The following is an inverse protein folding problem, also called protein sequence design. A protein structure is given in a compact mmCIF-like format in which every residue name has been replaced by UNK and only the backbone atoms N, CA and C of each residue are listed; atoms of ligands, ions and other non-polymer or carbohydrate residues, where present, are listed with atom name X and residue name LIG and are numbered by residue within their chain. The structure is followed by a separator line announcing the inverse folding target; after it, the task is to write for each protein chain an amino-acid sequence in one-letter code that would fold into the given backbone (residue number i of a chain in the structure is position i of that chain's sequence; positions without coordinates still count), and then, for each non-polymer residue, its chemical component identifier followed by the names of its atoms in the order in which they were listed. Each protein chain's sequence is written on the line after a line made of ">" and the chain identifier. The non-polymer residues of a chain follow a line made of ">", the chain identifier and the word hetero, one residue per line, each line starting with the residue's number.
data_IF_115101118346
#
_entry.id   IF_115101118346
#
_cell.length_a   1.000
_cell.length_b   1.000
_cell.length_c   1.000
_cell.angle_alpha   90.00
_cell.angle_beta   90.00
_cell.angle_gamma   90.00
#
_symmetry.space_group_name_H-M   'P 1'
#
loop_
_entity.id
_entity.type
_entity.pdbx_description
1 polymer ?
#
# COMPACT_ATOMS: atom_id res chain seq x y z
N UNK A 1 -69.90 -36.81 36.24
CA UNK A 1 -71.50 -36.40 36.91
C UNK A 1 -71.18 -35.04 36.28
N UNK A 2 -72.47 -35.30 35.67
CA UNK A 2 -73.66 -33.81 35.45
C UNK A 2 -72.94 -32.32 34.27
N UNK A 3 -73.19 -32.48 33.67
CA UNK A 3 -73.43 -30.86 32.91
C UNK A 3 -74.34 -29.98 33.31
N UNK A 4 -74.66 -28.96 32.99
CA UNK A 4 -75.54 -28.59 31.63
C UNK A 4 -74.91 -27.21 31.20
N UNK A 5 -74.73 -26.70 29.77
CA UNK A 5 -75.81 -26.43 29.11
C UNK A 5 -76.62 -24.86 29.71
N UNK A 6 -76.17 -24.07 28.77
CA UNK A 6 -77.01 -23.59 27.77
C UNK A 6 -76.97 -22.57 26.85
N UNK A 7 -77.31 -22.89 25.14
CA UNK A 7 -78.20 -22.05 24.63
C UNK A 7 -77.79 -20.74 23.69
N UNK A 8 -77.90 -20.74 23.01
CA UNK A 8 -78.30 -21.02 21.68
C UNK A 8 -78.90 -19.60 20.46
N UNK A 9 -78.85 -20.19 19.01
CA UNK A 9 -79.32 -19.25 17.72
C UNK A 9 -77.86 -19.55 16.90
N UNK A 10 -78.09 -19.73 16.07
CA UNK A 10 -78.63 -19.80 15.09
C UNK A 10 -78.51 -18.36 13.69
N UNK A 11 -77.67 -18.54 13.10
CA UNK A 11 -78.02 -17.79 12.00
C UNK A 11 -77.45 -17.55 10.65
N UNK A 12 -77.16 -18.99 9.80
CA UNK A 12 -76.56 -18.76 8.40
C UNK A 12 -76.77 -17.42 7.85
N UNK A 13 -75.58 -17.45 7.02
CA UNK A 13 -75.12 -16.66 5.62
C UNK A 13 -73.92 -16.74 4.97
N UNK A 14 -74.19 -17.54 4.49
CA UNK A 14 -73.00 -17.39 2.65
C UNK A 14 -71.71 -16.96 3.14
N UNK A 15 -70.73 -17.57 2.51
CA UNK A 15 -69.53 -17.88 1.71
C UNK A 15 -68.90 -16.20 1.75
N UNK A 16 -67.71 -16.27 1.95
CA UNK A 16 -66.04 -15.80 1.42
C UNK A 16 -65.25 -15.83 1.70
N UNK A 17 -64.68 -17.18 1.10
CA UNK A 17 -63.09 -17.96 1.52
C UNK A 17 -62.05 -16.59 1.17
N UNK A 18 -61.89 -15.81 2.18
CA UNK A 18 -60.29 -15.22 1.46
C UNK A 18 -59.57 -15.31 2.34
N UNK A 19 -58.74 -15.82 1.63
CA UNK A 19 -57.13 -16.08 2.22
C UNK A 19 -56.45 -15.27 2.60
N UNK A 20 -56.27 -15.10 3.72
CA UNK A 20 -55.19 -14.24 4.72
C UNK A 20 -53.82 -14.65 3.95
N UNK A 21 -53.49 -14.16 2.71
CA UNK A 21 -52.20 -13.80 2.99
C UNK A 21 -51.57 -12.22 3.40
N UNK A 22 -50.59 -12.35 4.87
CA UNK A 22 -50.26 -11.16 5.20
C UNK A 22 -49.73 -10.35 3.91
N UNK A 23 -50.09 -8.98 3.43
CA UNK A 23 -49.30 -8.07 2.26
C UNK A 23 -48.07 -7.89 2.40
N UNK A 24 -46.88 -7.85 2.28
CA UNK A 24 -46.01 -7.60 2.24
C UNK A 24 -45.18 -6.06 1.84
N UNK A 25 -44.92 -5.34 2.64
CA UNK A 25 -44.52 -4.09 2.53
C UNK A 25 -43.96 -3.88 1.58
N UNK A 26 -43.90 -2.75 0.94
CA UNK A 26 -43.69 -2.29 -0.46
C UNK A 26 -41.56 -1.57 -0.12
N UNK A 27 -41.29 -2.83 -0.75
CA UNK A 27 -39.53 -2.29 -0.58
C UNK A 27 -39.18 -1.06 -0.91
N UNK A 28 -38.62 -0.31 -0.07
CA UNK A 28 -37.83 0.81 -0.27
C UNK A 28 -37.19 0.67 -1.39
N UNK A 29 -36.84 1.73 -2.33
CA UNK A 29 -35.59 1.39 -3.46
C UNK A 29 -34.41 2.03 -3.04
N UNK A 30 -33.51 1.21 -3.26
CA UNK A 30 -32.01 1.80 -2.43
C UNK A 30 -31.41 2.78 -3.24
N UNK A 31 -30.98 4.09 -1.90
CA UNK A 31 -30.64 4.69 -1.66
C UNK A 31 -29.54 5.47 -3.07
N UNK A 32 -29.88 6.49 -3.51
CA UNK A 32 -29.21 6.82 -4.96
C UNK A 32 -27.71 6.77 -4.53
N UNK A 33 -27.19 6.41 -5.53
CA UNK A 33 -25.27 6.13 -5.52
C UNK A 33 -24.92 7.68 -5.22
N UNK A 34 -23.92 7.97 -4.32
CA UNK A 34 -23.50 9.04 -4.58
C UNK A 34 -22.78 9.16 -5.60
N UNK A 35 -23.17 10.20 -6.21
CA UNK A 35 -22.28 10.57 -7.28
C UNK A 35 -20.63 11.10 -7.18
N UNK A 36 -20.07 11.01 -7.42
CA UNK A 36 -18.53 11.91 -6.74
C UNK A 36 -18.54 12.53 -8.06
N UNK A 37 -18.84 14.43 -8.06
CA UNK A 37 -18.99 15.07 -9.22
C UNK A 37 -17.11 15.46 -9.35
N UNK A 38 -16.52 14.77 -10.75
CA UNK A 38 -15.10 15.47 -10.93
C UNK A 38 -14.54 14.39 -11.48
N UNK A 39 -15.09 13.53 -12.75
CA UNK A 39 -13.56 13.11 -13.42
C UNK A 39 -14.87 12.96 -14.63
N UNK A 40 -15.27 13.50 -15.87
CA UNK A 40 -15.95 13.13 -16.66
C UNK A 40 -15.77 12.02 -17.38
N UNK A 41 -16.28 10.61 -16.86
CA UNK A 41 -17.03 9.86 -16.90
C UNK A 41 -17.76 9.57 -18.49
N UNK A 42 -18.26 10.66 -18.55
CA UNK A 42 -19.30 10.48 -19.62
C UNK A 42 -18.96 10.56 -21.04
N UNK A 43 -17.39 10.13 -21.65
CA UNK A 43 -17.11 10.36 -23.00
C UNK A 43 -16.42 8.58 -23.21
N UNK A 44 -16.71 7.56 -22.33
CA UNK A 44 -16.30 6.26 -22.78
C UNK A 44 -18.00 5.79 -22.67
N UNK A 45 -18.62 5.54 -23.80
CA UNK A 45 -19.87 4.84 -23.40
C UNK A 45 -19.74 3.10 -23.51
N UNK A 46 -20.73 2.74 -22.85
CA UNK A 46 -20.15 1.02 -22.76
C UNK A 46 -19.87 0.25 -23.71
N UNK A 47 -18.50 0.44 -23.72
CA UNK A 47 -17.66 -0.26 -24.35
C UNK A 47 -16.33 -0.47 -23.10
N UNK A 48 -16.73 -0.99 -22.58
CA UNK A 48 -15.52 -2.21 -21.20
C UNK A 48 -14.47 -2.49 -22.76
N UNK A 49 -12.95 -1.35 -22.47
CA UNK A 49 -12.48 -1.56 -23.17
C UNK A 49 -12.00 -2.82 -23.40
N UNK A 50 -11.64 -3.73 -24.46
CA UNK A 50 -11.84 -5.12 -24.86
C UNK A 50 -10.52 -5.22 -24.41
N UNK A 51 -10.34 -6.13 -23.10
CA UNK A 51 -8.97 -6.02 -22.58
C UNK A 51 -8.93 -7.82 -22.82
N UNK A 52 -7.32 -7.35 -23.59
CA UNK A 52 -7.07 -9.10 -24.47
C UNK A 52 -7.15 -10.20 -23.28
N UNK A 53 -7.15 -11.77 -23.71
CA UNK A 53 -7.47 -12.30 -22.89
C UNK A 53 -6.15 -12.45 -22.40
N UNK A 54 -5.80 -12.90 -21.14
CA UNK A 54 -4.73 -13.37 -20.61
C UNK A 54 -3.71 -14.31 -21.37
N UNK A 55 -2.36 -13.93 -21.43
CA UNK A 55 -1.49 -15.23 -22.10
C UNK A 55 -1.47 -16.57 -21.00
N UNK A 56 -1.30 -17.42 -21.94
CA UNK A 56 -1.33 -18.78 -21.12
C UNK A 56 0.07 -18.48 -20.09
N UNK A 57 -0.26 -19.13 -19.15
CA UNK A 57 0.88 -18.84 -17.53
C UNK A 57 2.25 -19.82 -17.71
N UNK A 58 2.28 -20.45 -18.47
CA UNK A 58 3.98 -21.36 -18.42
C UNK A 58 3.95 -22.01 -17.53
N UNK A 59 5.27 -22.86 -17.67
CA UNK A 59 5.68 -23.15 -16.83
C UNK A 59 7.37 -22.04 -16.22
N UNK A 60 7.41 -21.59 -15.17
CA UNK A 60 8.98 -20.41 -15.51
C UNK A 60 10.16 -21.72 -15.20
N UNK A 61 9.72 -22.90 -13.86
CA UNK A 61 10.62 -23.42 -13.39
C UNK A 61 11.41 -24.93 -15.43
N UNK A 62 10.02 -25.32 -15.99
CA UNK A 62 10.36 -25.71 -16.72
C UNK A 62 10.58 -24.80 -17.99
N UNK A 63 11.09 -23.76 -18.14
CA UNK A 63 11.69 -22.46 -18.70
C UNK A 63 13.14 -22.53 -18.67
N UNK A 64 13.49 -22.42 -17.62
CA UNK A 64 14.88 -21.92 -17.04
C UNK A 64 15.32 -23.40 -17.13
N UNK A 65 14.89 -24.63 -16.57
CA UNK A 65 15.46 -26.12 -16.70
C UNK A 65 15.87 -26.22 -18.18
N UNK A 66 15.29 -25.79 -19.25
CA UNK A 66 15.33 -25.73 -20.79
C UNK A 66 16.03 -25.16 -21.27
N UNK A 67 16.15 -23.52 -20.95
CA UNK A 67 17.06 -22.43 -21.12
C UNK A 67 18.48 -22.92 -21.26
N UNK A 68 19.46 -22.81 -22.55
CA UNK A 68 20.36 -23.36 -22.57
C UNK A 68 21.62 -21.85 -23.04
N UNK A 69 20.80 -20.84 -23.82
CA UNK A 69 21.72 -19.54 -23.62
C UNK A 69 20.53 -18.51 -24.73
N UNK A 70 21.38 -17.10 -24.36
CA UNK A 70 20.05 -16.13 -25.16
C UNK A 70 20.31 -16.48 -26.44
N UNK A 71 21.12 -17.12 -27.34
CA UNK A 71 20.81 -16.81 -28.77
C UNK A 71 19.83 -18.00 -29.58
N UNK A 72 20.21 -19.23 -28.50
CA UNK A 72 18.84 -20.22 -28.93
C UNK A 72 17.28 -19.66 -28.28
N UNK A 73 17.78 -19.31 -27.38
CA UNK A 73 16.26 -19.16 -26.71
C UNK A 73 15.36 -17.98 -27.53
N UNK A 74 15.89 -16.43 -28.39
CA UNK A 74 15.56 -15.87 -29.08
C UNK A 74 15.10 -16.82 -30.32
N UNK A 75 16.08 -17.35 -31.28
CA UNK A 75 15.45 -18.28 -32.08
C UNK A 75 14.28 -19.05 -31.88
N UNK A 76 14.60 -19.59 -30.80
CA UNK A 76 12.92 -20.47 -30.69
C UNK A 76 12.01 -19.51 -30.25
N UNK A 77 11.71 -18.38 -29.65
CA UNK A 77 10.47 -17.34 -29.63
C UNK A 77 10.04 -16.79 -30.77
N UNK A 78 11.55 -16.21 -31.62
CA UNK A 78 11.28 -15.59 -33.19
C UNK A 78 10.32 -15.77 -33.88
N UNK A 79 9.76 -17.37 -33.74
CA UNK A 79 8.40 -17.79 -34.42
C UNK A 79 7.12 -17.25 -33.43
N UNK A 80 6.93 -16.20 -33.51
CA UNK A 80 6.13 -15.03 -33.13
C UNK A 80 4.79 -15.05 -34.45
N UNK A 81 3.85 -14.72 -34.34
CA UNK A 81 2.33 -14.33 -35.22
C UNK A 81 3.17 -12.89 -35.87
N UNK A 82 3.34 -12.76 -36.93
CA UNK A 82 3.76 -11.75 -38.10
C UNK A 82 3.61 -10.23 -37.88
N UNK A 83 1.82 -10.19 -37.33
CA UNK A 83 0.80 -9.19 -37.07
C UNK A 83 1.69 -8.49 -35.38
N UNK A 84 2.13 -9.66 -34.75
CA UNK A 84 2.67 -8.95 -33.46
C UNK A 84 3.72 -8.70 -33.37
N UNK A 85 4.64 -9.29 -34.38
CA UNK A 85 5.98 -8.78 -34.50
C UNK A 85 5.83 -7.24 -35.14
N UNK A 86 5.00 -7.67 -36.08
CA UNK A 86 4.44 -5.77 -36.96
C UNK A 86 4.28 -5.07 -36.15
N UNK A 87 3.59 -5.01 -35.09
CA UNK A 87 2.85 -3.89 -34.07
C UNK A 87 4.36 -3.94 -33.19
N UNK A 88 5.26 -4.36 -32.63
CA UNK A 88 6.64 -4.74 -31.64
C UNK A 88 7.24 -3.66 -32.57
N UNK A 89 7.29 -3.96 -33.87
CA UNK A 89 8.23 -3.17 -34.67
C UNK A 89 8.02 -1.94 -34.56
N UNK A 90 6.38 -1.61 -34.23
CA UNK A 90 5.78 -0.19 -35.27
C UNK A 90 6.48 0.96 -34.01
N UNK A 91 6.12 -0.09 -32.73
CA UNK A 91 6.36 0.74 -31.23
C UNK A 91 8.03 1.07 -31.02
N UNK A 92 8.67 0.12 -32.06
CA UNK A 92 9.86 0.77 -31.66
C UNK A 92 10.92 -0.26 -30.71
N UNK A 93 10.63 -1.29 -30.53
CA UNK A 93 10.82 -2.08 -29.41
C UNK A 93 11.53 -3.86 -30.35
N UNK A 94 12.68 -3.26 -30.74
CA UNK A 94 13.26 -4.48 -31.45
C UNK A 94 13.70 -5.87 -30.86
N UNK A 95 14.34 -4.96 -29.57
CA UNK A 95 14.69 -5.91 -28.70
C UNK A 95 14.11 -7.02 -27.68
N UNK A 96 12.59 -6.74 -27.74
CA UNK A 96 11.65 -7.37 -27.05
C UNK A 96 12.24 -8.74 -26.79
N UNK A 97 12.43 -9.46 -27.52
CA UNK A 97 12.52 -10.97 -27.45
C UNK A 97 13.67 -11.26 -26.52
N UNK A 98 14.59 -10.40 -27.34
CA UNK A 98 16.02 -10.62 -26.24
C UNK A 98 16.23 -10.54 -24.96
N UNK A 99 15.42 -9.09 -24.81
CA UNK A 99 15.58 -8.77 -23.23
C UNK A 99 14.74 -10.06 -22.41
N UNK A 100 13.06 -10.24 -23.47
CA UNK A 100 12.85 -11.52 -22.52
C UNK A 100 13.71 -12.75 -22.33
N UNK A 101 14.41 -12.96 -23.57
CA UNK A 101 15.05 -14.27 -22.80
C UNK A 101 16.06 -13.87 -22.06
N UNK A 102 16.62 -12.52 -21.71
CA UNK A 102 17.84 -11.92 -20.62
C UNK A 102 17.00 -12.33 -19.11
N UNK A 103 15.39 -11.97 -19.19
CA UNK A 103 15.18 -12.49 -17.96
C UNK A 103 15.19 -13.75 -17.62
N UNK A 104 15.18 -14.97 -18.52
CA UNK A 104 15.65 -16.33 -18.04
C UNK A 104 17.00 -16.28 -17.80
N UNK A 105 17.71 -15.97 -18.47
CA UNK A 105 19.35 -15.85 -18.17
C UNK A 105 19.66 -15.73 -17.07
N UNK A 106 18.93 -14.10 -16.38
CA UNK A 106 19.62 -13.96 -15.08
C UNK A 106 18.89 -14.65 -14.23
N UNK A 107 17.44 -15.24 -14.16
CA UNK A 107 16.47 -15.85 -13.20
C UNK A 107 17.57 -17.04 -12.74
N UNK A 108 17.98 -17.33 -14.28
CA UNK A 108 18.85 -18.97 -14.01
C UNK A 108 20.33 -19.15 -13.52
N UNK A 109 21.16 -17.58 -14.08
CA UNK A 109 22.13 -17.48 -13.12
C UNK A 109 21.96 -16.67 -11.93
N UNK A 110 20.50 -16.15 -11.51
CA UNK A 110 20.80 -15.64 -10.05
C UNK A 110 21.62 -14.21 -9.96
N UNK A 111 21.81 -14.07 -11.37
CA UNK A 111 23.02 -12.46 -11.06
C UNK A 111 22.27 -11.41 -11.86
N UNK A 112 22.12 -10.50 -10.94
CA UNK A 112 21.51 -8.99 -11.06
C UNK A 112 22.09 -8.30 -12.45
N UNK A 113 23.16 -8.17 -12.35
CA UNK A 113 24.36 -7.47 -13.65
C UNK A 113 23.67 -7.80 -14.95
N UNK A 114 23.22 -9.17 -15.25
CA UNK A 114 22.76 -9.69 -16.52
C UNK A 114 21.19 -8.82 -16.88
N UNK A 115 20.82 -8.10 -15.94
CA UNK A 115 19.61 -7.11 -15.74
C UNK A 115 19.84 -5.71 -16.56
N UNK A 116 21.00 -5.55 -16.70
CA UNK A 116 21.63 -4.23 -17.09
C UNK A 116 21.36 -3.95 -18.38
N UNK A 117 21.51 -4.82 -19.25
CA UNK A 117 21.77 -4.69 -20.87
C UNK A 117 20.40 -5.08 -21.33
N UNK A 118 19.22 -4.73 -20.08
CA UNK A 118 17.68 -4.84 -20.20
C UNK A 118 17.57 -3.01 -20.92
N UNK A 119 16.97 -2.76 -22.15
CA UNK A 119 16.67 -1.33 -22.30
C UNK A 119 16.09 -1.04 -21.38
N UNK A 120 14.17 -0.73 -21.55
CA UNK A 120 13.36 -0.66 -20.87
C UNK A 120 13.69 -0.55 -19.41
N UNK A 121 14.02 0.59 -18.49
CA UNK A 121 13.72 0.19 -17.19
C UNK A 121 12.53 -0.29 -16.90
N UNK A 122 11.36 -0.48 -17.00
CA UNK A 122 10.20 -1.26 -16.25
C UNK A 122 10.40 -2.92 -16.18
N UNK A 123 11.02 -3.34 -17.99
CA UNK A 123 11.42 -4.89 -17.74
C UNK A 123 12.75 -4.80 -16.96
N UNK A 124 13.84 -4.12 -17.22
CA UNK A 124 14.84 -4.07 -16.09
C UNK A 124 14.17 -4.48 -14.60
N UNK A 125 14.00 -3.37 -13.94
CA UNK A 125 13.37 -3.43 -13.00
C UNK A 125 12.42 -4.76 -12.48
N UNK A 126 11.34 -5.43 -13.46
CA UNK A 126 10.79 -6.85 -13.30
C UNK A 126 11.91 -7.80 -13.41
N UNK A 127 13.40 -7.86 -14.30
CA UNK A 127 14.04 -8.61 -14.33
C UNK A 127 14.99 -8.66 -12.73
N UNK A 128 14.84 -7.38 -12.23
CA UNK A 128 15.74 -7.43 -10.85
C UNK A 128 14.74 -8.28 -9.15
N UNK A 129 13.75 -7.91 -9.80
CA UNK A 129 12.78 -8.23 -9.10
C UNK A 129 12.48 -9.50 -8.78
N UNK A 130 12.36 -10.81 -9.86
CA UNK A 130 12.60 -12.15 -9.94
C UNK A 130 13.74 -12.50 -9.32
N UNK A 131 14.55 -11.51 -10.12
CA UNK A 131 16.03 -12.61 -8.84
C UNK A 131 15.94 -12.25 -7.02
N UNK A 132 15.72 -11.30 -7.23
CA UNK A 132 15.59 -10.95 -5.87
C UNK A 132 14.48 -11.90 -4.91
N UNK A 133 13.29 -12.05 -5.79
CA UNK A 133 12.52 -13.18 -5.47
C UNK A 133 13.31 -14.97 -5.95
N UNK A 134 13.71 -15.04 -6.66
CA UNK A 134 14.75 -16.33 -6.76
C UNK A 134 15.33 -16.68 -5.81
N UNK A 135 16.01 -15.97 -5.36
CA UNK A 135 17.30 -15.70 -4.51
C UNK A 135 16.49 -15.53 -2.98
N UNK A 136 15.99 -15.48 -2.48
CA UNK A 136 15.02 -14.98 -1.20
C UNK A 136 15.93 -13.57 -0.82
N UNK A 137 16.17 -12.72 -1.26
CA UNK A 137 17.00 -11.73 -1.48
C UNK A 137 16.45 -10.53 -1.17
N UNK A 138 15.33 -10.27 -0.25
CA UNK A 138 14.64 -8.99 -0.15
C UNK A 138 15.46 -7.61 -0.55
N UNK A 139 16.29 -7.52 0.02
CA UNK A 139 17.74 -6.21 0.05
C UNK A 139 17.78 -6.28 -1.66
N UNK A 140 17.57 -6.78 -1.97
CA UNK A 140 18.00 -6.70 -3.95
C UNK A 140 16.81 -6.49 -4.90
N UNK A 141 15.79 -6.41 -4.35
CA UNK A 141 14.46 -5.78 -5.06
C UNK A 141 14.56 -4.50 -5.49
N UNK A 142 13.85 -4.21 -6.04
CA UNK A 142 13.99 -2.46 -6.94
C UNK A 142 13.42 -1.59 -6.20
N UNK A 143 13.88 -0.74 -5.80
CA UNK A 143 13.06 0.75 -5.71
C UNK A 143 12.33 0.98 -6.02
N UNK A 144 11.28 1.57 -5.58
CA UNK A 144 9.69 2.18 -5.84
C UNK A 144 10.18 3.26 -6.70
N UNK A 145 10.87 4.10 -6.57
CA UNK A 145 11.57 5.32 -7.40
C UNK A 145 13.20 5.04 -6.41
N UNK A 146 13.78 5.49 -7.69
CA UNK A 146 15.33 5.05 -7.56
C UNK A 146 16.33 6.38 -6.80
N UNK A 147 15.36 7.59 -7.11
CA UNK A 147 16.13 8.68 -5.95
C UNK A 147 14.94 8.92 -4.51
N UNK A 148 14.63 8.18 -4.05
CA UNK A 148 13.83 7.92 -3.13
C UNK A 148 13.67 6.78 -2.30
N UNK A 149 15.23 6.44 -1.70
CA UNK A 149 15.23 5.48 -0.91
C UNK A 149 13.61 5.40 0.44
N UNK A 150 13.26 6.30 1.12
CA UNK A 150 12.25 6.59 2.18
C UNK A 150 11.21 6.03 1.51
N UNK A 151 10.65 5.52 0.08
CA UNK A 151 9.84 5.05 -0.49
C UNK A 151 9.79 3.55 -0.42
N UNK A 152 10.98 2.87 -0.08
CA UNK A 152 11.20 1.60 0.17
C UNK A 152 11.22 0.93 -1.09
N UNK A 153 11.21 -0.31 -1.05
CA UNK A 153 11.33 -1.11 -2.77
C UNK A 153 10.21 -1.59 -2.97
N UNK A 154 9.79 -2.16 -4.00
CA UNK A 154 8.61 -2.83 -4.10
C UNK A 154 7.98 -3.72 -3.53
N UNK A 155 6.67 -3.44 -2.14
CA UNK A 155 6.23 -4.10 -1.47
C UNK A 155 6.00 -6.19 -1.77
N UNK A 156 5.81 -6.06 -2.94
CA UNK A 156 5.40 -7.88 -3.46
C UNK A 156 6.62 -8.22 -3.83
N UNK A 157 7.77 -8.17 -4.03
CA UNK A 157 8.54 -8.15 -4.16
C UNK A 157 9.19 -8.72 -2.96
N UNK A 158 9.67 -7.44 -2.35
CA UNK A 158 10.25 -7.97 -0.42
C UNK A 158 9.49 -8.50 -0.22
N UNK A 159 8.28 -8.76 -0.10
CA UNK A 159 7.40 -9.76 0.87
C UNK A 159 7.63 -11.21 0.14
N UNK A 160 7.70 -11.44 -1.41
CA UNK A 160 7.82 -12.72 -1.65
C UNK A 160 9.41 -13.02 -1.47
N UNK A 161 9.98 -12.06 -1.91
CA UNK A 161 11.66 -12.51 -1.21
C UNK A 161 12.07 -12.81 -0.08
N UNK A 162 11.46 -12.24 0.69
CA UNK A 162 10.90 -12.13 2.81
C UNK A 162 10.60 -13.41 2.69
N UNK A 163 9.60 -14.19 2.11
CA UNK A 163 8.87 -15.07 2.12
C UNK A 163 8.10 -15.06 3.31
N UNK A 164 7.48 -13.75 3.40
CA UNK A 164 6.55 -13.22 4.96
C UNK A 164 5.47 -12.46 4.30
N UNK A 165 4.35 -13.63 3.93
CA UNK A 165 3.21 -12.88 3.60
C UNK A 165 2.69 -11.62 4.78
N UNK A 166 2.84 -11.19 5.51
CA UNK A 166 2.34 -10.02 6.47
C UNK A 166 2.98 -9.07 5.58
N UNK A 167 4.16 -8.81 5.33
CA UNK A 167 4.27 -7.46 4.60
C UNK A 167 3.50 -7.31 2.83
N UNK A 168 3.17 -8.31 2.75
CA UNK A 168 2.02 -7.82 1.76
C UNK A 168 1.11 -6.80 1.95
N UNK A 169 1.18 -6.64 3.18
CA UNK A 169 0.18 -5.44 3.98
C UNK A 169 0.23 -3.86 3.17
N UNK A 170 1.69 -4.04 2.74
CA UNK A 170 2.33 -2.43 2.55
C UNK A 170 1.85 -2.57 0.78
N UNK A 171 1.33 -3.36 0.09
CA UNK A 171 0.74 -3.14 -0.97
C UNK A 171 -0.81 -2.17 -1.17
N UNK A 172 -0.74 -0.89 -2.00
CA UNK A 172 -1.65 0.02 -1.74
C UNK A 172 -2.90 -0.49 -2.31
N UNK A 173 -3.08 -1.42 -3.50
CA UNK A 173 -4.36 -1.99 -4.22
C UNK A 173 -4.28 -3.25 -3.67
N UNK A 174 -5.39 -3.44 -2.97
CA UNK A 174 -6.27 -4.89 -2.93
C UNK A 174 -5.76 -5.86 -3.28
N UNK A 175 -5.99 -5.59 -5.05
CA UNK A 175 -5.57 -6.36 -6.19
C UNK A 175 -3.94 -7.02 -5.76
N UNK A 176 -3.43 -5.74 -5.66
CA UNK A 176 -1.71 -6.28 -5.92
C UNK A 176 -1.44 -7.21 -4.73
N UNK A 177 -2.13 -7.03 -3.58
CA UNK A 177 -2.18 -7.31 -2.30
C UNK A 177 -2.31 -8.79 -1.72
N UNK A 178 -3.85 -9.09 -2.61
CA UNK A 178 -4.03 -10.65 -2.80
C UNK A 178 -3.25 -10.99 -3.92
N UNK A 179 -2.71 -10.42 -4.82
CA UNK A 179 -1.53 -11.26 -5.61
C UNK A 179 -0.56 -11.81 -4.99
N UNK A 180 -0.33 -10.42 -4.37
CA UNK A 180 0.92 -11.21 -3.13
C UNK A 180 0.69 -12.11 -2.22
N UNK A 181 -0.16 -12.09 -1.80
CA UNK A 181 -0.77 -13.43 -0.41
C UNK A 181 -0.85 -14.51 -1.52
N UNK A 182 -1.50 -14.53 -2.84
CA UNK A 182 -1.55 -15.84 -3.41
C UNK A 182 -0.04 -16.56 -3.92
N UNK A 183 0.94 -15.58 -4.40
CA UNK A 183 2.26 -16.10 -4.51
C UNK A 183 2.59 -16.24 -3.50
N UNK A 184 2.96 -16.02 -2.51
CA UNK A 184 4.02 -15.72 -1.29
C UNK A 184 3.46 -17.02 -0.67
N UNK A 185 2.02 -17.45 -0.18
CA UNK A 185 1.61 -18.64 0.40
C UNK A 185 1.50 -19.71 -0.46
N UNK A 186 1.22 -19.66 -2.29
CA UNK A 186 0.82 -20.54 -2.56
C UNK A 186 -0.30 -20.76 -2.83
N UNK A 187 -1.38 -19.86 -2.41
CA UNK A 187 -2.73 -20.46 -2.40
C UNK A 187 -3.60 -19.72 -3.11
N UNK A 188 -4.06 -20.37 -3.96
CA UNK A 188 -5.00 -19.84 -5.45
C UNK A 188 -6.48 -18.87 -4.49
N UNK A 189 -7.00 -19.30 -3.51
CA UNK A 189 -8.15 -18.64 -2.58
C UNK A 189 -7.75 -17.35 -2.64
N UNK A 190 -6.88 -16.65 -2.47
CA UNK A 190 -6.10 -15.39 -2.84
C UNK A 190 -6.39 -14.49 -3.95
N UNK A 191 -6.16 -15.41 -4.93
CA UNK A 191 -6.69 -14.78 -6.37
C UNK A 191 -8.28 -15.18 -6.63
N UNK A 192 -9.26 -15.17 -5.78
CA UNK A 192 -10.48 -15.51 -5.98
C UNK A 192 -11.46 -14.17 -5.45
N UNK A 193 -10.77 -13.28 -4.62
CA UNK A 193 -11.42 -12.52 -4.14
C UNK A 193 -11.16 -11.59 -5.18
N UNK A 194 -10.63 -11.54 -6.28
CA UNK A 194 -11.09 -10.44 -7.51
C UNK A 194 -11.49 -10.63 -8.65
N UNK A 195 -11.74 -9.26 -8.98
CA UNK A 195 -12.92 -8.84 -10.69
C UNK A 195 -12.15 -9.76 -11.17
N UNK A 196 -13.06 -10.21 -12.73
CA UNK A 196 -12.63 -11.26 -13.44
C UNK A 196 -10.93 -11.51 -14.02
N UNK A 197 -10.86 -10.11 -14.52
CA UNK A 197 -9.36 -9.94 -15.06
C UNK A 197 -8.40 -9.80 -14.48
N UNK A 198 -8.43 -9.33 -12.95
CA UNK A 198 -7.24 -9.14 -11.96
C UNK A 198 -6.76 -10.48 -11.70
N UNK A 199 -8.14 -11.52 -11.38
CA UNK A 199 -8.32 -12.83 -11.14
C UNK A 199 -7.04 -13.68 -11.85
N UNK A 200 -8.04 -13.54 -13.56
CA UNK A 200 -7.07 -14.37 -14.43
C UNK A 200 -5.71 -13.89 -14.41
N UNK A 201 -5.26 -12.65 -14.31
CA UNK A 201 -3.77 -12.54 -14.46
C UNK A 201 -2.87 -12.90 -12.95
N UNK A 202 -3.84 -13.19 -11.57
CA UNK A 202 -3.35 -13.99 -10.35
C UNK A 202 -2.82 -14.89 -10.78
N UNK A 203 -4.24 -15.69 -10.99
CA UNK A 203 -3.96 -16.82 -11.45
C UNK A 203 -2.92 -17.49 -12.06
N UNK A 204 -2.83 -16.57 -13.45
CA UNK A 204 -1.33 -17.36 -14.09
C UNK A 204 -0.06 -17.27 -13.63
N UNK A 205 0.20 -15.85 -12.80
CA UNK A 205 1.08 -15.84 -12.41
C UNK A 205 1.27 -16.45 -11.21
N UNK A 206 0.32 -17.34 -10.41
CA UNK A 206 0.32 -18.20 -9.66
C UNK A 206 0.92 -19.52 -9.99
N UNK A 207 0.27 -19.54 -11.48
CA UNK A 207 1.00 -21.07 -11.76
C UNK A 207 2.27 -20.82 -12.46
N UNK A 208 2.75 -19.91 -12.66
CA UNK A 208 3.94 -19.29 -13.43
C UNK A 208 5.03 -19.83 -12.22
N UNK A 209 4.73 -18.94 -10.86
CA UNK A 209 5.58 -19.15 -9.63
C UNK A 209 5.85 -20.10 -9.09
N UNK A 210 4.80 -20.98 -8.82
CA UNK A 210 4.84 -22.53 -8.01
C UNK A 210 5.67 -22.92 -7.71
N UNK A 211 6.48 -23.30 -8.69
CA UNK A 211 7.77 -24.34 -8.51
C UNK A 211 9.07 -23.46 -8.39
N UNK A 212 8.89 -22.25 -8.34
CA UNK A 212 10.31 -21.53 -8.49
C UNK A 212 10.48 -20.86 -7.22
N UNK A 213 9.32 -20.30 -6.54
CA UNK A 213 9.72 -19.75 -5.35
C UNK A 213 9.97 -20.81 -4.02
N UNK A 214 10.71 -19.90 -3.17
CA UNK A 214 10.85 -21.06 -1.94
C UNK A 214 9.26 -20.51 -1.19
N UNK A 215 9.29 -21.63 -0.05
CA UNK A 215 8.28 -22.03 1.00
C UNK A 215 8.08 -20.91 1.93
N UNK A 216 6.72 -20.63 2.26
CA UNK A 216 6.57 -19.04 2.98
C UNK A 216 6.90 -19.94 4.62
N UNK A 217 7.69 -18.35 5.19
CA UNK A 217 7.85 -19.06 6.65
C UNK A 217 6.52 -18.60 7.53
N UNK A 218 6.91 -19.92 8.67
CA UNK A 218 5.93 -20.28 9.49
C UNK A 218 6.20 -19.41 10.72
N UNK A 219 5.10 -19.37 11.62
CA UNK A 219 5.57 -19.10 12.95
C UNK A 219 5.89 -17.52 13.35
N UNK A 220 5.80 -16.11 12.07
CA UNK A 220 5.96 -15.06 12.50
C UNK A 220 5.00 -14.86 13.45
N UNK A 221 5.88 -13.51 14.14
CA UNK A 221 4.58 -12.73 15.00
C UNK A 221 3.74 -12.02 14.03
N UNK A 222 2.54 -11.41 14.37
CA UNK A 222 1.29 -10.95 14.16
C UNK A 222 1.94 -9.66 14.08
N UNK A 223 1.75 -8.71 12.71
CA UNK A 223 1.85 -7.07 12.56
C UNK A 223 1.12 -6.78 13.56
N UNK A 224 1.88 -5.41 14.14
CA UNK A 224 0.79 -4.59 14.92
C UNK A 224 -0.21 -3.94 14.63
N UNK A 225 -1.33 -3.79 15.27
CA UNK A 225 -2.39 -2.81 14.88
C UNK A 225 -2.14 -1.60 14.43
N UNK A 226 -1.98 -0.88 13.33
CA UNK A 226 -1.96 0.17 12.48
C UNK A 226 -2.69 1.16 13.04
N UNK A 227 -2.14 2.43 13.81
CA UNK A 227 -3.02 3.73 14.48
C UNK A 227 -2.31 4.57 14.40
N UNK A 228 -2.73 5.63 13.78
CA UNK A 228 -2.28 6.92 13.80
C UNK A 228 -3.00 8.20 14.44
N UNK A 229 -2.83 9.05 14.85
CA UNK A 229 -3.09 10.04 15.72
C UNK A 229 -2.99 11.34 15.66
N UNK A 230 -3.62 12.42 15.06
CA UNK A 230 -3.42 13.89 15.18
C UNK A 230 -4.12 14.45 16.06
N UNK A 231 -3.93 15.08 16.96
CA UNK A 231 -4.31 16.06 17.74
C UNK A 231 -3.92 17.53 17.91
N UNK A 232 -4.86 18.82 17.65
CA UNK A 232 -5.14 19.79 17.46
C UNK A 232 -5.70 20.44 18.23
N UNK A 233 -4.47 21.58 19.53
CA UNK A 233 -4.99 21.76 20.26
C UNK A 233 -5.53 23.66 19.80
N UNK A 234 -6.61 23.99 20.40
CA UNK A 234 -6.99 25.34 20.41
C UNK A 234 -6.13 26.43 21.02
N UNK A 235 -5.48 27.59 20.55
CA UNK A 235 -4.44 28.51 20.90
C UNK A 235 -5.30 28.92 21.82
N UNK A 236 -4.58 29.61 23.18
CA UNK A 236 -4.88 29.42 24.28
C UNK A 236 -5.17 31.25 24.35
N UNK A 237 -4.96 31.74 23.13
CA UNK A 237 -5.74 33.39 23.20
C UNK A 237 -6.95 33.38 22.28
N UNK A 238 -7.57 32.48 22.24
CA UNK A 238 -9.22 32.61 22.04
C UNK A 238 -9.72 32.70 23.26
N UNK A 239 -9.83 33.83 23.80
CA UNK A 239 -11.30 34.51 25.54
C UNK A 239 -12.57 34.40 24.72
N UNK A 240 -12.63 33.00 24.40
CA UNK A 240 -14.42 32.14 24.47
C UNK A 240 -13.73 32.16 26.19
N UNK A 241 -14.44 32.89 26.89
CA UNK A 241 -15.22 32.88 27.97
C UNK A 241 -16.18 31.19 27.90
N UNK A 242 -15.82 30.01 28.19
CA UNK A 242 -16.28 29.20 28.34
C UNK A 242 -17.74 28.81 29.32
N UNK A 243 -18.63 29.53 29.01
CA UNK A 243 -19.98 29.50 29.59
C UNK A 243 -19.66 28.19 30.57
N UNK A 244 -20.44 28.40 31.91
CA UNK A 244 -20.44 26.93 32.38
C UNK A 244 -21.49 26.13 32.53
N UNK A 245 -21.07 24.83 31.34
CA UNK A 245 -22.15 24.14 31.50
C UNK A 245 -21.69 23.31 30.38
N UNK A 246 -21.15 23.08 29.45
CA UNK A 246 -20.15 22.71 28.34
C UNK A 246 -19.07 21.54 28.43
N UNK A 247 -18.85 20.45 28.92
CA UNK A 247 -17.49 20.22 29.05
C UNK A 247 -16.44 20.65 28.18
N UNK A 248 -15.55 21.34 29.04
CA UNK A 248 -14.13 21.74 28.87
C UNK A 248 -13.19 20.75 27.11
N UNK A 249 -13.07 20.99 26.32
CA UNK A 249 -12.09 20.82 26.09
C UNK A 249 -12.03 19.52 25.18
N UNK A 250 -13.17 19.19 24.19
CA UNK A 250 -13.01 18.12 23.51
C UNK A 250 -12.29 18.71 22.24
N UNK A 251 -10.35 18.30 22.29
CA UNK A 251 -9.94 18.75 21.11
C UNK A 251 -10.32 17.53 19.91
N UNK A 252 -10.50 17.68 19.15
CA UNK A 252 -10.69 16.76 17.83
C UNK A 252 -9.72 15.76 17.51
N UNK A 253 -9.85 14.86 17.89
CA UNK A 253 -8.75 13.31 17.49
C UNK A 253 -8.99 13.10 16.15
N UNK A 254 -7.93 13.92 15.02
CA UNK A 254 -8.32 13.61 13.02
C UNK A 254 -7.24 11.83 13.71
N UNK A 255 -8.00 10.80 13.02
CA UNK A 255 -7.28 9.79 12.82
C UNK A 255 -6.89 10.03 11.18
N UNK A 256 -5.46 9.53 11.48
CA UNK A 256 -4.71 9.43 10.26
C UNK A 256 -4.28 7.82 10.08
N UNK A 257 -4.68 7.25 10.43
CA UNK A 257 -4.39 5.65 9.96
C UNK A 257 -4.14 5.48 8.96
N UNK A 258 -4.65 5.88 7.57
CA UNK A 258 -4.53 5.41 6.54
C UNK A 258 -3.14 6.14 6.01
N UNK A 259 -2.61 6.91 6.55
CA UNK A 259 -0.87 7.40 6.33
C UNK A 259 -0.04 6.17 6.63
N UNK A 260 -0.25 5.50 8.13
CA UNK A 260 0.60 4.07 7.78
C UNK A 260 0.26 2.84 8.03
N UNK A 261 -1.53 2.76 7.11
CA UNK A 261 -1.98 1.55 7.01
C UNK A 261 -1.04 0.28 6.37
N UNK A 262 0.15 0.84 5.69
CA UNK A 262 0.97 0.31 4.50
C UNK A 262 1.98 0.21 5.12
N UNK A 263 2.58 0.49 6.55
CA UNK A 263 3.93 0.19 7.50
C UNK A 263 4.37 1.57 6.85
N UNK A 264 5.54 1.91 7.10
CA UNK A 264 6.53 2.90 7.26
C UNK A 264 8.23 2.56 6.85
N UNK A 265 8.94 2.92 6.13
CA UNK A 265 9.87 2.55 5.58
C UNK A 265 11.22 3.23 6.68
N UNK A 266 11.97 2.44 6.99
CA UNK A 266 12.91 2.83 7.94
C UNK A 266 14.46 2.89 6.70
N UNK A 267 14.85 3.68 6.36
CA UNK A 267 16.58 4.16 6.21
C UNK A 267 17.34 4.37 7.21
N UNK A 268 18.12 3.54 7.23
CA UNK A 268 19.42 3.16 7.69
C UNK A 268 20.65 3.98 7.33
N UNK A 269 21.48 4.61 8.19
CA UNK A 269 22.59 5.25 7.38
C UNK A 269 23.28 5.42 9.11
N UNK A 270 24.15 4.75 8.93
CA UNK A 270 25.17 4.20 10.17
C UNK A 270 24.18 3.89 11.72
N UNK A 271 24.64 4.41 12.41
CA UNK A 271 23.78 3.92 13.71
C UNK A 271 22.46 4.66 13.51
N UNK A 272 21.92 5.45 12.62
CA UNK A 272 20.90 6.26 12.43
C UNK A 272 19.84 5.72 11.91
N UNK A 273 18.50 5.64 12.11
CA UNK A 273 17.53 5.38 11.36
C UNK A 273 16.48 6.61 10.87
N UNK A 274 16.20 7.08 10.22
CA UNK A 274 15.48 7.96 9.41
C UNK A 274 14.05 7.42 8.97
N UNK A 275 12.91 7.87 9.57
CA UNK A 275 11.45 7.44 9.22
C UNK A 275 10.57 8.20 8.85
N UNK A 276 10.24 8.29 7.46
CA UNK A 276 8.86 9.29 6.94
C UNK A 276 7.72 8.76 7.22
N UNK A 277 6.79 10.03 7.76
CA UNK A 277 5.72 9.50 8.32
C UNK A 277 4.96 10.56 6.48
N UNK A 278 3.53 9.78 6.21
CA UNK A 278 3.37 10.45 5.07
C UNK A 278 4.29 10.41 3.47
N UNK A 279 3.72 11.62 2.61
CA UNK A 279 4.59 12.19 1.84
C UNK A 279 5.06 13.86 1.93
N UNK A 280 6.08 13.87 2.47
CA UNK A 280 6.66 15.06 1.84
C UNK A 280 7.10 15.92 0.72
N UNK A 281 6.28 16.46 0.55
CA UNK A 281 5.97 17.47 -0.85
C UNK A 281 7.37 18.53 -0.50
N UNK A 282 8.15 18.72 -1.67
CA UNK A 282 8.81 20.26 -1.85
C UNK A 282 8.04 21.06 -2.13
N UNK A 283 7.71 21.87 -0.87
CA UNK A 283 6.92 22.85 -0.41
C UNK A 283 6.52 24.16 -1.12
N UNK A 284 6.76 23.79 -2.59
CA UNK A 284 6.63 25.40 -3.51
C UNK A 284 5.23 25.81 -3.32
N UNK A 285 4.22 25.06 -2.91
CA UNK A 285 2.97 25.53 -2.59
C UNK A 285 2.31 25.85 -1.28
N UNK A 286 3.96 26.38 -0.56
CA UNK A 286 3.99 26.69 1.35
C UNK A 286 2.54 27.85 1.37
N UNK A 287 2.65 28.76 0.22
CA UNK A 287 1.39 29.83 0.20
C UNK A 287 0.41 29.71 -0.19
N UNK A 288 0.14 28.83 -0.47
CA UNK A 288 -1.69 28.38 -1.23
C UNK A 288 -2.23 27.93 -0.46
N UNK A 289 -3.56 28.55 0.51
CA UNK A 289 -4.08 27.77 1.14
C UNK A 289 -4.58 26.33 0.83
N UNK A 290 -5.03 25.54 1.93
CA UNK A 290 -5.77 24.75 1.16
C UNK A 290 -6.97 24.62 0.95
N UNK A 291 -7.59 24.15 -0.15
CA UNK A 291 -9.05 24.01 -0.60
C UNK A 291 -9.69 23.52 1.11
N UNK A 292 -11.01 24.28 1.61
CA UNK A 292 -11.84 23.98 2.57
C UNK A 292 -12.14 22.94 3.57
N UNK A 293 -11.77 21.70 1.64
CA UNK A 293 -12.96 20.32 1.76
C UNK A 293 -11.83 19.54 1.96
N UNK A 294 -10.20 20.17 2.19
CA UNK A 294 -9.50 18.66 1.91
C UNK A 294 -9.03 18.77 3.62
N UNK A 295 -8.69 17.36 4.29
CA UNK A 295 -9.00 16.93 5.18
C UNK A 295 -7.27 17.62 5.88
N UNK A 296 -7.44 17.18 7.51
CA UNK A 296 -5.84 17.85 7.93
C UNK A 296 -5.48 16.27 7.74
N UNK A 297 -3.44 16.81 7.13
CA UNK A 297 -2.87 15.65 6.79
C UNK A 297 -1.64 16.33 7.40
N UNK A 298 -0.61 15.49 7.88
CA UNK A 298 0.69 15.35 8.57
C UNK A 298 1.73 15.00 7.66
N UNK A 299 2.97 15.51 7.50
CA UNK A 299 3.91 14.42 6.95
C UNK A 299 4.78 14.89 7.83
N UNK A 300 5.99 14.14 8.26
CA UNK A 300 7.45 14.19 9.20
C UNK A 300 7.97 12.96 8.81
N UNK A 301 9.65 14.05 8.78
CA UNK A 301 10.55 12.98 8.69
C UNK A 301 11.18 13.33 10.28
N UNK A 302 11.40 12.22 10.30
CA UNK A 302 12.38 11.78 11.91
C UNK A 302 13.58 10.79 11.74
N UNK A 303 14.72 11.34 12.60
CA UNK A 303 15.94 10.92 12.71
C UNK A 303 16.12 10.51 13.87
N UNK A 304 16.50 9.41 14.46
CA UNK A 304 16.81 9.10 15.56
C UNK A 304 17.84 7.71 15.93
N UNK A 305 18.14 7.38 16.78
CA UNK A 305 19.14 5.79 17.53
C UNK A 305 18.39 4.49 17.71
N UNK A 306 16.90 4.21 17.39
CA UNK A 306 15.79 3.30 18.10
C UNK A 306 15.30 3.70 19.52
N UNK A 307 15.44 4.65 20.03
CA UNK A 307 15.08 4.96 21.10
C UNK A 307 14.65 6.53 21.21
N UNK A 308 16.04 7.38 20.81
CA UNK A 308 15.14 8.81 20.26
C UNK A 308 15.49 9.34 19.54
N UNK A 309 14.78 10.13 18.86
CA UNK A 309 14.78 10.92 18.11
C UNK A 309 14.66 12.44 17.85
N UNK A 310 14.76 13.14 16.71
CA UNK A 310 14.57 14.48 16.16
C UNK A 310 13.50 14.51 14.78
N UNK A 311 13.20 15.59 15.22
CA UNK A 311 12.11 15.91 13.73
C UNK A 311 13.24 16.87 13.00
N UNK A 312 13.63 16.34 11.91
CA UNK A 312 14.32 17.13 10.90
C UNK A 312 12.99 17.53 9.99
N UNK A 313 11.59 16.78 9.57
CA UNK A 313 11.14 18.44 8.55
C UNK A 313 9.18 17.35 9.10
N UNK A 314 8.91 18.94 9.38
CA UNK A 314 7.18 18.33 9.41
C UNK A 314 6.51 19.72 8.64
N UNK A 315 5.58 18.87 8.12
CA UNK A 315 4.38 19.67 7.21
C UNK A 315 3.49 19.76 7.97
N UNK A 316 2.26 19.91 7.95
CA UNK A 316 1.16 20.28 8.68
C UNK A 316 -0.11 21.21 7.75
N UNK A 317 -0.78 20.35 7.35
CA UNK A 317 -2.20 20.63 6.15
C UNK A 317 -3.13 20.95 7.24
N UNK A 318 -3.30 21.77 6.88
CA UNK A 318 -4.75 21.95 7.75
C UNK A 318 -6.05 22.32 6.30
N UNK A 319 -7.24 22.44 6.79
CA UNK A 319 -8.82 22.89 5.86
C UNK A 319 -8.44 24.11 5.78
N UNK A 320 -8.72 25.14 4.96
CA UNK A 320 -8.84 26.59 4.48
C UNK A 320 -7.38 27.24 4.66
N UNK A 321 -5.91 26.78 5.65
CA UNK A 321 -5.46 26.78 5.86
C UNK A 321 -4.05 26.87 5.16
N UNK A 322 -3.10 27.98 5.04
CA UNK A 322 -2.13 27.97 4.37
C UNK A 322 -0.84 26.71 5.63
N UNK A 323 -0.27 25.98 4.63
CA UNK A 323 0.16 24.70 5.16
C UNK A 323 1.56 25.35 6.07
N UNK A 324 1.80 24.77 7.52
CA UNK A 324 2.93 24.79 8.14
C UNK A 324 3.91 24.03 7.64
N UNK A 325 5.15 24.34 7.29
CA UNK A 325 6.40 23.48 7.35
C UNK A 325 7.44 24.07 7.74
N UNK A 326 7.94 23.29 8.78
CA UNK A 326 9.24 23.42 9.27
C UNK A 326 10.61 22.73 8.57
N UNK A 327 11.38 23.55 8.05
CA UNK A 327 11.97 24.44 9.08
C UNK A 327 11.93 25.63 8.52
N UNK A 328 11.18 26.21 7.64
CA UNK A 328 10.82 27.75 7.05
C UNK A 328 9.81 27.97 7.97
N UNK A 329 9.10 26.86 9.01
CA UNK A 329 8.73 27.69 10.07
C UNK A 329 8.92 27.27 11.70
N UNK A 330 8.96 27.66 12.73
CA UNK A 330 9.60 27.52 13.64
C UNK A 330 8.74 26.30 14.43
N UNK A 331 9.46 25.67 14.97
CA UNK A 331 9.20 24.40 15.70
C UNK A 331 9.67 24.29 17.26
N UNK A 332 8.89 24.34 18.36
CA UNK A 332 9.45 23.53 19.42
C UNK A 332 9.01 21.43 19.70
N UNK A 333 9.54 21.30 18.19
CA UNK A 333 9.26 19.97 18.17
C UNK A 333 9.46 19.08 19.40
N UNK A 334 9.27 17.88 20.15
CA UNK A 334 9.84 17.29 20.56
C UNK A 334 9.38 16.18 20.45
N UNK A 335 10.17 14.82 20.51
CA UNK A 335 10.00 13.26 20.46
C UNK A 335 9.89 12.62 21.63
N UNK A 336 8.64 12.44 21.96
CA UNK A 336 8.43 11.78 23.32
C UNK A 336 8.46 10.40 23.83
N UNK A 337 8.27 9.79 22.75
CA UNK A 337 8.12 8.02 22.56
C UNK A 337 9.07 7.89 20.71
N UNK A 338 9.90 7.06 20.93
CA UNK A 338 10.75 6.49 19.72
C UNK A 338 11.22 4.76 20.04
N UNK A 339 10.48 4.25 19.28
CA UNK A 339 10.71 2.93 19.13
C UNK A 339 10.39 2.42 17.80
N UNK A 340 11.96 2.20 16.87
CA UNK A 340 12.01 1.24 15.41
C UNK A 340 13.20 0.48 15.81
N UNK A 341 12.93 -0.65 15.54
CA UNK A 341 14.07 -1.93 15.01
C UNK A 341 14.14 -1.84 13.54
N UNK A 342 15.62 -1.91 13.20
CA UNK A 342 15.50 -1.72 11.57
C UNK A 342 16.08 -3.14 11.19
N UNK A 343 14.39 -4.14 11.34
CA UNK A 343 13.96 -4.81 10.76
C UNK A 343 12.92 -5.07 10.50
N UNK A 344 12.22 -6.02 9.52
CA UNK A 344 11.20 -5.74 8.04
C UNK A 344 10.05 -6.32 8.94
N UNK A 345 9.03 -5.79 9.49
CA UNK A 345 7.59 -6.64 10.19
C UNK A 345 7.77 -6.16 11.78
N UNK A 346 9.08 -5.46 12.22
CA UNK A 346 8.86 -4.90 13.55
C UNK A 346 8.13 -3.44 13.82
N UNK A 347 7.74 -3.96 15.10
CA UNK A 347 6.98 -2.44 15.41
C UNK A 347 7.43 -1.26 15.28
N UNK A 348 6.86 -0.01 15.16
CA UNK A 348 7.21 0.88 14.98
C UNK A 348 6.65 2.11 15.48
N UNK A 349 6.82 2.49 16.68
CA UNK A 349 6.59 3.51 17.48
C UNK A 349 6.91 5.19 17.60
N UNK A 350 5.96 5.95 17.53
CA UNK A 350 6.31 7.51 18.49
C UNK A 350 5.56 8.36 18.34
N UNK A 351 6.01 9.47 18.94
CA UNK A 351 4.91 10.61 19.58
C UNK A 351 5.66 11.74 19.25
N UNK A 352 5.47 12.40 18.75
CA UNK A 352 5.20 14.33 18.61
C UNK A 352 5.04 14.56 18.76
N UNK A 353 4.96 16.28 19.70
CA UNK A 353 4.51 17.08 20.32
C UNK A 353 5.21 18.13 20.35
N UNK A 354 4.16 19.51 20.23
CA UNK A 354 4.57 20.66 20.07
C UNK A 354 4.08 22.09 19.57
N UNK A 355 4.53 23.13 19.17
CA UNK A 355 3.69 24.06 18.51
C UNK A 355 4.57 24.32 17.34
N UNK A 356 4.12 24.78 16.31
CA UNK A 356 4.57 25.21 15.00
C UNK A 356 3.98 26.27 15.06
N UNK A 357 5.15 27.44 14.37
CA UNK A 357 4.51 28.64 14.24
C UNK A 357 5.40 29.27 12.82
N UNK A 358 4.24 29.88 12.01
CA UNK A 358 4.52 30.47 10.83
C UNK A 358 3.78 31.54 10.78
N UNK A 359 4.31 32.97 11.32
CA UNK A 359 4.44 34.41 11.11
C UNK A 359 3.57 34.57 12.65
N UNK A 360 2.61 35.08 12.90
CA UNK A 360 1.55 35.24 13.78
C UNK A 360 0.66 33.75 14.09
N UNK A 361 0.89 32.77 13.46
CA UNK A 361 -0.14 31.28 13.36
C UNK A 361 0.63 30.88 14.02
N UNK A 362 -0.29 30.20 15.41
CA UNK A 362 0.41 29.17 16.21
C UNK A 362 0.04 28.02 16.62
N UNK A 363 -0.08 26.98 16.19
CA UNK A 363 -0.56 25.61 16.08
C UNK A 363 0.13 24.57 16.94
N UNK A 364 -0.52 24.06 18.44
CA UNK A 364 -0.51 23.13 19.07
C UNK A 364 -0.74 21.84 18.56
N UNK A 365 0.41 21.31 18.74
CA UNK A 365 -0.16 19.45 17.97
C UNK A 365 0.22 18.45 18.86
N UNK A 366 -0.28 17.41 18.49
CA UNK A 366 -0.19 16.45 19.01
C UNK A 366 0.05 14.60 17.97
N UNK A 367 1.04 14.02 17.46
CA UNK A 367 0.78 13.09 16.38
C UNK A 367 1.60 11.90 17.33
N UNK A 368 0.53 10.51 17.25
CA UNK A 368 0.93 9.55 17.63
C UNK A 368 0.80 8.59 17.07
N UNK A 369 1.89 8.04 16.58
CA UNK A 369 2.02 6.84 15.77
C UNK A 369 2.19 5.48 16.15
N UNK A 370 1.37 4.17 15.93
CA UNK A 370 1.75 2.82 15.92
C UNK A 370 1.65 2.35 14.53
N UNK A 371 2.58 1.33 14.23
CA UNK A 371 2.84 0.87 12.85
C UNK A 371 4.06 -0.11 12.76
N UNK A 372 4.54 -0.52 11.97
CA UNK A 372 4.79 -1.72 11.02
C UNK A 372 6.16 -1.54 10.45
N UNK A 373 7.59 -1.71 10.44
CA UNK A 373 8.31 -1.51 9.21
C UNK A 373 8.30 -2.35 7.95
N UNK A 374 8.21 -2.02 7.00
CA UNK A 374 7.65 -2.52 5.76
C UNK A 374 8.89 -3.05 5.03
N UNK A 375 9.64 -2.15 4.97
CA UNK A 375 11.11 -2.23 4.69
C UNK A 375 12.32 -2.24 5.26
N UNK A 376 13.57 -2.16 4.87
CA UNK A 376 14.49 -1.19 5.56
C UNK A 376 15.61 -1.39 4.22
N UNK A 377 16.08 -0.10 4.05
CA UNK A 377 16.90 0.46 3.24
C UNK A 377 17.93 1.15 3.68
N UNK A 378 19.11 1.45 2.93
CA UNK A 378 20.55 1.99 3.18
C UNK A 378 20.41 3.07 2.09
N UNK A 379 20.78 4.14 2.96
CA UNK A 379 21.43 5.26 1.83
C UNK A 379 22.78 5.21 1.37
N UNK A 380 22.84 5.01 0.08
CA UNK A 380 23.93 5.22 -0.72
C UNK A 380 25.17 6.34 -0.14
N UNK A 381 25.78 5.72 0.33
CA UNK A 381 27.22 6.68 1.08
C UNK A 381 27.69 6.46 2.25
N UNK A 382 27.02 5.72 3.08
CA UNK A 382 27.45 5.63 4.21
C UNK A 382 28.86 4.16 4.16
N UNK A 383 30.11 4.31 3.89
CA UNK A 383 31.27 3.56 3.82
C UNK A 383 30.86 2.49 5.21
N UNK A 384 31.06 1.41 5.40
CA UNK A 384 31.20 0.72 6.83
C UNK A 384 32.74 1.35 7.80
N UNK A 385 32.81 1.96 8.91
CA UNK A 385 33.28 2.21 9.80
C UNK A 385 34.88 1.23 9.01
N UNK A 386 35.82 2.12 8.73
CA UNK A 386 36.93 1.12 8.78
C UNK A 386 37.39 0.35 9.78
N UNK A 387 37.82 -0.93 9.86
CA UNK A 387 37.99 -1.78 11.08
C UNK A 387 38.83 -1.18 11.65
N UNK A 388 38.60 -0.96 13.50
CA UNK A 388 38.93 -0.58 14.17
C UNK A 388 40.44 -1.41 14.44
N UNK A 389 41.65 -0.90 13.62
CA UNK A 389 42.98 -1.89 14.44
C UNK A 389 43.25 -1.41 15.81
N UNK A 390 42.88 -2.48 16.41
CA UNK A 390 43.01 -2.19 17.79
C UNK A 390 44.72 -1.91 18.16
N UNK A 391 45.01 -1.28 19.32
CA UNK A 391 46.40 -1.03 19.72
C UNK A 391 46.95 -1.87 20.49
#
# INVERSE_FOLDING_TARGET
>A
MLAPLKRLALAAFLLAACDDKPKEAPSEPPPPKAEIPGLDAGLLGEGQLAIDPPAPPGDLKAELDRFVNLDTCVNERAKLDPLVGDAIGAIGYDTLLRDACRLLEAAKDKKRETCDAIGPASLRRQCVSWIAMIAEAPDQCPLQFEALPARGRVASCVAIAARDQRLCAAEPLASARATCEALVLRDPKHCEVLLPNPRASCVRELTRWRNVLATPLEGLEKLPATRATLTLALPSDAGVEAGAGTDAGVVPETDIGELVAQGVVLVTARERTRIELGSLIESETSRIAAIPQKRARVAAALLGDGKRATVQKLELVLPADAPFVSPPAACDCKVTRFEAEPKRGAPVSFRVEGTITNGIRQQPFTIDVTTWARDVTSTPGALPPAPRSQP
#
